data_IF_582042978719
#
_entry.id   IF_582042978719
#
_cell.length_a   1.000
_cell.length_b   1.000
_cell.length_c   1.000
_cell.angle_alpha   90.00
_cell.angle_beta   90.00
_cell.angle_gamma   90.00
#
_symmetry.space_group_name_H-M   'P 1'
#
loop_
_entity.id
_entity.type
_entity.pdbx_description
1 polymer ?
#
# COMPACT_ATOMS: atom_id res chain seq x y z
N UNK A 1 0.99 -36.11 30.72
CA UNK A 1 1.08 -34.48 31.50
C UNK A 1 1.06 -33.68 29.84
N UNK A 2 -0.21 -33.26 30.34
CA UNK A 2 -0.26 -31.84 29.06
C UNK A 2 -0.21 -30.54 29.75
N UNK A 3 0.28 -29.96 28.96
CA UNK A 3 0.37 -28.63 29.47
C UNK A 3 -0.80 -28.01 27.94
N UNK A 4 -1.93 -27.64 28.59
CA UNK A 4 -2.50 -26.82 28.07
C UNK A 4 -1.99 -25.33 28.44
N UNK A 5 -1.77 -24.64 27.48
CA UNK A 5 -1.29 -23.00 27.74
C UNK A 5 -2.79 -22.88 26.96
N UNK A 6 -3.67 -22.00 27.82
CA UNK A 6 -4.43 -21.41 27.37
C UNK A 6 -4.12 -19.99 27.72
N UNK A 7 -4.08 -19.82 26.35
CA UNK A 7 -3.55 -18.30 26.16
C UNK A 7 -5.20 -17.39 25.89
N UNK A 8 -5.88 -17.78 26.64
CA UNK A 8 -6.85 -16.49 26.50
C UNK A 8 -7.40 -16.63 28.15
N UNK A 9 -6.94 -15.66 29.12
CA UNK A 9 -7.76 -15.40 30.42
C UNK A 9 -7.44 -14.40 31.08
N UNK A 10 -7.89 -13.26 30.49
CA UNK A 10 -7.84 -11.96 31.58
C UNK A 10 -9.08 -10.88 30.61
N UNK A 11 -10.40 -11.17 31.36
CA UNK A 11 -11.33 -9.87 30.62
C UNK A 11 -10.97 -9.17 31.75
N UNK A 12 -10.87 -7.72 31.46
CA UNK A 12 -10.89 -6.47 32.14
C UNK A 12 -10.40 -5.18 31.69
N UNK A 13 -11.92 -4.51 30.81
CA UNK A 13 -12.02 -3.47 30.17
C UNK A 13 -10.43 -3.19 29.43
N UNK A 14 -9.48 -3.94 28.83
CA UNK A 14 -8.77 -3.66 28.20
C UNK A 14 -8.97 -2.79 26.73
N UNK A 15 -8.84 -1.43 26.88
CA UNK A 15 -8.70 -0.51 26.05
C UNK A 15 -7.81 -1.30 24.59
N UNK A 16 -8.32 -1.70 23.81
CA UNK A 16 -7.13 -2.46 22.53
C UNK A 16 -6.46 -1.35 22.21
N UNK A 17 -5.10 -1.56 22.55
CA UNK A 17 -3.95 -0.83 22.43
C UNK A 17 -4.19 -0.23 20.55
N UNK A 18 -4.30 0.81 20.37
CA UNK A 18 -4.62 1.62 18.92
C UNK A 18 -3.51 1.71 18.24
N UNK A 19 -1.81 0.65 18.61
CA UNK A 19 -0.81 0.79 18.07
C UNK A 19 -0.41 -0.91 17.90
N UNK A 20 0.14 -1.53 16.86
CA UNK A 20 0.58 -2.31 17.04
C UNK A 20 2.03 -2.61 16.06
N UNK A 21 2.76 -3.61 16.94
CA UNK A 21 4.04 -3.36 15.84
C UNK A 21 4.25 -5.11 15.70
N UNK A 22 4.69 -5.06 14.14
CA UNK A 22 5.13 -6.23 13.86
C UNK A 22 6.71 -6.47 12.97
N UNK A 23 7.26 -7.16 13.35
CA UNK A 23 8.68 -7.56 13.69
C UNK A 23 9.07 -8.49 11.85
N UNK A 24 9.43 -8.39 10.70
CA UNK A 24 9.94 -9.62 9.85
C UNK A 24 11.11 -10.00 10.74
N UNK A 25 11.25 -11.31 10.16
CA UNK A 25 12.32 -12.54 11.00
C UNK A 25 13.54 -11.25 10.91
N UNK A 26 13.80 -10.86 9.90
CA UNK A 26 15.16 -10.54 9.46
C UNK A 26 15.23 -8.64 9.91
N UNK A 27 14.06 -8.25 10.87
CA UNK A 27 14.33 -7.18 11.64
C UNK A 27 14.95 -6.97 12.70
N UNK A 28 15.96 -5.87 12.48
CA UNK A 28 16.75 -5.37 13.77
C UNK A 28 15.79 -4.89 14.97
N UNK A 29 16.02 -5.56 16.26
CA UNK A 29 15.88 -5.08 17.31
C UNK A 29 14.28 -5.52 17.59
N UNK A 30 13.98 -6.54 17.01
CA UNK A 30 12.79 -7.36 17.25
C UNK A 30 12.04 -7.80 19.01
N UNK A 31 12.73 -7.32 19.61
CA UNK A 31 12.52 -7.31 21.33
C UNK A 31 11.46 -6.37 21.96
N UNK A 32 10.51 -5.71 21.15
CA UNK A 32 9.57 -4.72 21.70
C UNK A 32 8.82 -4.95 20.33
N UNK A 33 7.94 -6.01 19.72
CA UNK A 33 7.76 -6.07 18.38
C UNK A 33 6.46 -6.92 19.32
N UNK A 34 4.89 -6.41 18.81
CA UNK A 34 3.47 -7.49 19.49
C UNK A 34 3.54 -8.92 18.26
N UNK A 35 3.99 -8.59 17.30
CA UNK A 35 4.13 -10.36 15.91
C UNK A 35 5.59 -9.77 15.74
N UNK A 36 5.88 -11.48 15.75
CA UNK A 36 7.08 -11.66 15.35
C UNK A 36 7.20 -12.17 14.07
N UNK A 37 7.50 -12.36 12.80
CA UNK A 37 6.74 -12.95 11.51
C UNK A 37 7.94 -13.85 11.44
N UNK A 38 7.97 -15.42 10.95
CA UNK A 38 8.56 -16.68 10.70
C UNK A 38 9.72 -16.84 9.95
N UNK A 39 9.26 -15.51 8.89
CA UNK A 39 10.12 -15.56 7.37
C UNK A 39 9.70 -17.04 6.54
N UNK A 40 8.40 -17.68 7.06
CA UNK A 40 7.38 -18.46 5.90
C UNK A 40 6.15 -17.51 5.27
N UNK A 41 6.23 -17.66 4.12
CA UNK A 41 5.92 -16.54 3.52
C UNK A 41 3.87 -16.38 3.52
N UNK A 42 3.56 -18.09 3.71
CA UNK A 42 2.00 -17.93 3.74
C UNK A 42 1.66 -17.72 5.16
N UNK A 43 2.41 -18.19 5.99
CA UNK A 43 2.22 -18.31 7.76
C UNK A 43 2.34 -16.22 7.81
N UNK A 44 3.10 -16.46 7.21
CA UNK A 44 3.68 -14.34 7.78
C UNK A 44 2.41 -13.71 7.41
N UNK A 45 1.70 -14.01 6.08
CA UNK A 45 0.72 -12.84 5.12
C UNK A 45 -0.36 -13.09 6.05
N UNK A 46 -0.53 -14.48 6.76
CA UNK A 46 -1.82 -14.83 7.78
C UNK A 46 -1.94 -14.41 9.03
N UNK A 47 -0.75 -14.31 9.76
CA UNK A 47 -0.28 -13.68 10.61
C UNK A 47 -0.98 -11.67 10.59
N UNK A 48 -0.24 -11.35 9.67
CA UNK A 48 -0.48 -10.16 9.08
C UNK A 48 -2.06 -9.59 9.44
N UNK A 49 -2.67 -10.59 8.41
CA UNK A 49 -4.11 -10.56 8.10
C UNK A 49 -4.81 -10.47 9.29
N UNK A 50 -4.61 -11.88 10.16
CA UNK A 50 -5.15 -11.80 11.76
C UNK A 50 -5.02 -11.00 12.57
N UNK A 51 -4.24 -10.08 12.33
CA UNK A 51 -3.36 -8.45 13.35
C UNK A 51 -4.88 -7.77 12.75
N UNK A 52 -4.54 -7.42 11.62
CA UNK A 52 -5.55 -6.81 10.77
C UNK A 52 -7.33 -6.83 11.73
N UNK A 53 -7.56 -8.36 11.43
CA UNK A 53 -9.11 -8.67 11.57
C UNK A 53 -9.27 -8.28 13.34
N UNK A 54 -8.06 -8.87 13.95
CA UNK A 54 -8.13 -8.98 15.44
C UNK A 54 -8.12 -7.64 16.05
N UNK A 55 -7.59 -6.48 15.70
CA UNK A 55 -7.71 -4.80 15.78
C UNK A 55 -8.71 -4.32 15.76
N UNK A 56 -9.21 -4.70 14.27
CA UNK A 56 -10.83 -4.17 13.60
C UNK A 56 -11.72 -4.93 14.99
N UNK A 57 -11.80 -5.97 15.22
CA UNK A 57 -12.58 -6.19 15.74
C UNK A 57 -12.68 -6.13 17.32
N UNK A 58 -11.48 -6.13 17.93
CA UNK A 58 -11.38 -5.85 19.07
C UNK A 58 -11.79 -4.18 19.22
N UNK A 59 -11.67 -3.10 18.46
CA UNK A 59 -11.67 -2.08 19.06
C UNK A 59 -13.22 -1.54 18.97
N UNK A 60 -13.57 -0.52 19.87
CA UNK A 60 -14.83 0.46 20.76
C UNK A 60 -15.77 0.90 19.37
N UNK A 61 -15.03 1.09 18.39
CA UNK A 61 -15.60 2.35 17.71
C UNK A 61 -14.65 2.09 16.02
N UNK A 62 -15.14 2.00 14.86
CA UNK A 62 -15.04 2.47 13.59
C UNK A 62 -14.17 4.05 13.46
N UNK A 63 -14.43 4.83 14.50
CA UNK A 63 -13.88 6.22 14.78
C UNK A 63 -12.53 6.12 15.32
N UNK A 64 -12.29 4.95 16.28
CA UNK A 64 -11.15 5.02 16.75
C UNK A 64 -10.02 4.47 15.57
N UNK A 65 -8.85 5.29 15.10
CA UNK A 65 -7.72 4.60 14.26
C UNK A 65 -6.84 3.41 14.59
N UNK A 66 -6.56 2.95 13.84
CA UNK A 66 -5.67 1.23 14.41
C UNK A 66 -4.44 2.00 13.50
N UNK A 67 -3.70 1.81 14.23
CA UNK A 67 -2.07 2.34 14.12
C UNK A 67 -1.05 0.74 13.90
N UNK A 68 -0.43 0.13 12.62
CA UNK A 68 0.22 -0.90 12.62
C UNK A 68 1.40 -0.31 12.02
N UNK A 69 2.53 -0.46 12.87
CA UNK A 69 3.66 -0.20 12.52
C UNK A 69 5.03 -1.27 12.40
N UNK A 70 5.23 -1.56 10.87
CA UNK A 70 6.09 -2.43 10.43
C UNK A 70 7.72 -2.32 11.14
N UNK A 71 8.71 -3.04 11.64
CA UNK A 71 9.88 -2.57 11.78
C UNK A 71 10.73 -3.33 10.50
N UNK A 72 11.62 -2.32 10.15
CA UNK A 72 12.43 -2.59 8.81
C UNK A 72 12.89 -3.64 9.04
N UNK A 73 12.74 -4.31 7.74
CA UNK A 73 13.44 -5.45 6.92
C UNK A 73 12.80 -6.01 5.69
N UNK A 74 12.41 -7.10 5.84
CA UNK A 74 12.15 -7.66 4.98
C UNK A 74 10.89 -8.96 4.94
N UNK A 75 9.54 -8.70 4.25
CA UNK A 75 8.94 -9.67 4.39
C UNK A 75 8.59 -10.34 3.22
N UNK A 76 9.10 -11.38 2.79
CA UNK A 76 8.45 -12.51 1.73
C UNK A 76 7.05 -12.79 1.81
N UNK A 77 6.15 -12.21 0.72
CA UNK A 77 4.95 -12.70 0.29
C UNK A 77 4.59 -13.67 -0.17
N UNK A 78 5.49 -14.42 -0.55
CA UNK A 78 5.70 -15.96 -1.06
C UNK A 78 4.69 -15.74 -2.75
N UNK A 79 4.62 -16.80 -3.09
CA UNK A 79 3.53 -16.82 -4.10
C UNK A 79 2.53 -16.61 -4.00
N UNK A 80 1.28 -15.57 -4.41
CA UNK A 80 0.13 -15.48 -4.01
C UNK A 80 -1.01 -15.26 -5.37
N UNK A 81 -1.94 -16.52 -5.34
CA UNK A 81 -2.39 -16.53 -6.55
C UNK A 81 -4.09 -16.56 -5.82
N UNK A 82 -4.93 -15.81 -7.28
CA UNK A 82 -6.17 -15.74 -6.79
C UNK A 82 -6.46 -15.07 -5.21
N UNK A 83 -5.85 -14.01 -4.85
CA UNK A 83 -6.03 -12.61 -4.28
C UNK A 83 -4.78 -12.07 -4.24
N UNK A 84 -4.85 -10.88 -3.12
CA UNK A 84 -4.11 -9.64 -2.84
C UNK A 84 -3.61 -10.37 -1.54
N UNK A 85 -2.01 -9.73 -1.67
CA UNK A 85 -1.29 -10.19 -0.34
C UNK A 85 -1.53 -9.90 1.19
N UNK A 86 -1.62 -8.43 1.03
CA UNK A 86 -2.25 -7.35 2.33
C UNK A 86 -3.43 -6.46 1.78
N UNK A 87 -4.62 -7.20 2.47
CA UNK A 87 -5.70 -6.51 2.37
C UNK A 87 -6.20 -5.80 3.71
N UNK A 88 -6.69 -4.30 3.23
CA UNK A 88 -7.21 -3.85 4.72
C UNK A 88 -8.84 -4.02 3.76
N UNK A 89 -9.58 -4.71 4.33
CA UNK A 89 -11.19 -5.29 3.91
C UNK A 89 -12.10 -4.20 4.17
N UNK A 90 -12.71 -4.31 3.42
CA UNK A 90 -14.06 -3.54 2.59
C UNK A 90 -14.37 -3.37 4.44
N UNK A 91 -15.06 -1.79 4.83
CA UNK A 91 -15.47 -1.22 5.98
C UNK A 91 -14.46 -1.30 6.55
N UNK A 92 -13.07 -1.55 6.82
CA UNK A 92 -12.12 -1.52 7.47
C UNK A 92 -11.67 -0.14 8.09
N UNK A 93 -12.64 0.81 7.72
CA UNK A 93 -12.10 2.19 7.65
C UNK A 93 -11.22 2.74 9.17
N UNK A 94 -10.56 3.65 9.01
CA UNK A 94 -9.31 4.41 10.02
C UNK A 94 -8.18 3.33 10.13
N UNK A 95 -7.78 2.40 9.14
CA UNK A 95 -6.32 1.29 9.34
C UNK A 95 -5.73 2.02 9.07
N UNK A 96 -3.92 2.30 9.34
CA UNK A 96 -2.98 2.91 9.21
C UNK A 96 -2.02 2.28 9.25
N UNK A 97 -1.29 1.62 8.08
CA UNK A 97 0.18 0.56 8.20
C UNK A 97 1.27 1.90 7.97
N UNK A 98 2.33 1.58 8.90
CA UNK A 98 3.60 1.98 8.17
C UNK A 98 4.37 1.16 8.34
N UNK A 99 5.30 1.37 7.21
CA UNK A 99 6.13 0.28 6.73
C UNK A 99 7.53 0.62 7.10
N UNK A 100 7.38 1.49 7.71
CA UNK A 100 9.04 2.14 7.81
C UNK A 100 10.08 1.68 7.20
N UNK A 101 10.23 1.68 5.64
CA UNK A 101 11.09 0.90 5.04
C UNK A 101 11.04 -0.16 5.01
N UNK A 102 10.16 -1.06 5.15
CA UNK A 102 9.67 -2.85 5.08
C UNK A 102 9.83 -2.95 3.73
N UNK A 103 10.75 -3.93 3.30
CA UNK A 103 10.49 -4.36 1.95
C UNK A 103 10.18 -5.35 1.77
N UNK A 104 8.89 -5.25 1.17
CA UNK A 104 7.98 -6.45 0.55
C UNK A 104 8.33 -6.92 -0.63
N UNK A 105 8.46 -8.27 -0.66
CA UNK A 105 8.89 -9.04 -2.02
C UNK A 105 7.96 -10.41 -2.36
N UNK A 106 8.07 -11.20 -3.30
CA UNK A 106 7.48 -12.39 -3.53
C UNK A 106 6.60 -11.80 -4.91
N UNK A 107 5.82 -13.21 -5.26
CA UNK A 107 5.39 -12.57 -6.48
C UNK A 107 3.90 -12.93 -6.27
N UNK A 108 2.82 -11.84 -6.69
CA UNK A 108 0.90 -12.02 -6.93
C UNK A 108 0.91 -12.16 -7.82
N UNK A 109 0.51 -13.06 -8.48
CA UNK A 109 -0.03 -13.84 -9.39
C UNK A 109 -1.39 -14.11 -9.83
N UNK A 110 -2.18 -13.69 -10.85
CA UNK A 110 -3.81 -14.16 -11.10
C UNK A 110 -3.62 -14.93 -12.41
N UNK A 111 -4.33 -16.61 -12.50
CA UNK A 111 -3.87 -16.89 -13.88
C UNK A 111 -5.19 -16.49 -14.93
N UNK A 112 -6.20 -16.26 -14.43
CA UNK A 112 -7.62 -15.55 -14.79
C UNK A 112 -7.42 -14.23 -15.41
N UNK A 113 -6.34 -13.53 -15.08
CA UNK A 113 -6.23 -11.83 -15.33
C UNK A 113 -6.96 -11.39 -14.67
N UNK A 114 -7.51 -11.64 -13.32
CA UNK A 114 -7.86 -10.78 -12.74
C UNK A 114 -7.20 -10.05 -11.45
N UNK A 115 -7.74 -8.27 -11.54
CA UNK A 115 -6.51 -7.16 -10.75
C UNK A 115 -6.42 -7.54 -9.44
N UNK A 116 -5.33 -8.04 -8.75
CA UNK A 116 -4.69 -8.26 -7.89
C UNK A 116 -2.99 -7.18 -7.40
N UNK A 117 -2.97 -7.26 -6.03
CA UNK A 117 -2.35 -6.10 -5.46
C UNK A 117 -1.66 -6.81 -4.23
N UNK A 118 -0.40 -6.10 -4.29
CA UNK A 118 0.62 -6.46 -2.68
C UNK A 118 0.17 -5.98 -1.66
N UNK A 119 -0.23 -4.98 -1.70
CA UNK A 119 -1.09 -4.07 -0.83
C UNK A 119 -2.82 -3.70 -1.41
N UNK A 120 -3.82 -3.78 -0.86
CA UNK A 120 -5.17 -3.41 -1.22
C UNK A 120 -6.33 -2.69 -0.01
N UNK A 121 -6.66 -1.02 -0.24
CA UNK A 121 -7.42 -0.60 0.56
C UNK A 121 -8.45 -1.42 0.79
N UNK A 122 -9.41 -2.22 -1.08
CA UNK A 122 -10.38 -2.87 -0.68
C UNK A 122 -12.14 -1.73 -0.18
N UNK A 123 -11.72 -0.50 -0.82
CA UNK A 123 -13.21 0.32 -0.04
C UNK A 123 -13.11 0.68 1.32
N UNK A 124 -11.82 0.41 1.90
CA UNK A 124 -11.90 0.93 3.34
C UNK A 124 -11.24 2.34 3.15
N UNK A 125 -12.31 3.28 4.02
CA UNK A 125 -12.02 4.53 4.34
C UNK A 125 -11.30 4.97 5.38
N UNK A 126 -10.15 6.69 4.90
CA UNK A 126 -9.88 6.69 5.69
C UNK A 126 -8.78 6.16 6.72
N UNK A 127 -7.95 5.50 5.42
CA UNK A 127 -6.45 4.13 5.36
C UNK A 127 -5.28 5.36 5.37
N UNK A 128 -4.11 4.56 5.94
CA UNK A 128 -3.11 5.71 5.86
C UNK A 128 -2.00 4.38 5.11
N UNK A 129 -1.62 4.66 4.04
CA UNK A 129 -0.05 3.84 4.09
C UNK A 129 0.91 4.43 3.65
N UNK A 130 1.92 4.23 4.59
CA UNK A 130 3.28 4.94 5.00
C UNK A 130 4.36 4.22 4.80
N UNK A 131 5.54 4.60 3.63
CA UNK A 131 6.60 3.75 4.06
C UNK A 131 7.17 2.75 3.71
N UNK A 132 6.30 1.65 2.55
CA UNK A 132 6.16 0.82 2.14
C UNK A 132 7.77 0.64 0.96
N UNK A 133 8.43 -0.52 1.08
CA UNK A 133 9.66 -1.13 -0.43
C UNK A 133 8.86 -2.10 -0.76
N UNK A 134 7.66 -1.40 -1.91
CA UNK A 134 7.00 -2.88 -2.48
C UNK A 134 7.98 -2.53 -3.95
N UNK A 135 8.87 -4.06 -4.16
CA UNK A 135 9.37 -4.30 -4.99
C UNK A 135 8.83 -6.01 -5.39
N UNK A 136 7.85 -6.18 -5.38
CA UNK A 136 7.09 -7.69 -6.01
C UNK A 136 6.98 -7.73 -6.92
N UNK A 137 7.64 -8.99 -7.89
CA UNK A 137 7.78 -9.01 -8.97
C UNK A 137 6.52 -10.24 -9.88
N UNK A 138 5.52 -9.07 -9.78
CA UNK A 138 4.25 -9.36 -10.13
C UNK A 138 3.96 -9.84 -11.51
N UNK A 139 4.27 -11.10 -12.04
CA UNK A 139 4.01 -11.75 -13.15
C UNK A 139 2.32 -11.34 -13.70
N UNK A 140 2.16 -10.63 -14.57
CA UNK A 140 0.56 -10.49 -15.34
C UNK A 140 0.17 -9.12 -14.48
N UNK A 141 -1.17 -8.52 -14.69
CA UNK A 141 -1.85 -7.11 -14.63
C UNK A 141 -1.92 -6.54 -13.66
N UNK A 142 -0.90 -6.42 -12.83
CA UNK A 142 -1.00 -6.17 -11.10
C UNK A 142 -0.34 -4.77 -11.03
N UNK A 143 -0.77 -4.12 -9.86
CA UNK A 143 -0.07 -3.18 -9.49
C UNK A 143 0.45 -3.30 -7.77
N UNK A 144 1.66 -2.72 -7.57
CA UNK A 144 2.06 -2.44 -5.76
C UNK A 144 1.38 -2.47 -5.18
N UNK A 145 0.53 -1.47 -5.14
CA UNK A 145 -0.25 -1.13 -4.15
C UNK A 145 -1.83 -0.27 -5.17
N UNK A 146 -2.42 -0.89 -4.63
CA UNK A 146 -3.97 -0.21 -4.88
C UNK A 146 -4.96 0.36 -4.03
N UNK A 147 -5.29 1.33 -4.60
CA UNK A 147 -6.34 2.33 -2.99
C UNK A 147 -7.35 2.52 -3.91
N UNK A 148 -8.59 1.80 -3.42
CA UNK A 148 -10.22 2.47 -3.93
C UNK A 148 -11.10 2.96 -2.39
N UNK A 149 -10.04 2.91 -1.36
CA UNK A 149 -11.40 3.70 -0.19
C UNK A 149 -10.87 5.31 -0.55
N UNK A 150 -11.86 5.51 0.30
CA UNK A 150 -12.29 7.42 0.34
C UNK A 150 -11.39 8.18 1.54
N UNK A 151 -10.61 9.45 1.25
CA UNK A 151 -9.99 9.74 2.56
C UNK A 151 -8.87 9.23 2.79
N UNK A 152 -8.38 8.69 1.59
CA UNK A 152 -7.18 8.13 2.24
C UNK A 152 -5.71 8.77 2.01
N UNK A 153 -4.65 8.55 2.61
CA UNK A 153 -2.97 8.79 2.52
C UNK A 153 -2.62 7.48 2.22
N UNK A 154 -2.01 8.12 0.44
CA UNK A 154 -0.75 7.25 0.46
C UNK A 154 0.53 7.97 0.46
N UNK A 155 1.97 7.54 1.07
CA UNK A 155 3.03 8.54 1.48
C UNK A 155 3.74 7.69 1.15
N UNK A 156 5.11 7.79 0.92
CA UNK A 156 6.55 7.77 1.36
C UNK A 156 6.64 6.13 0.60
N UNK A 157 5.24 5.68 0.06
CA UNK A 157 6.07 4.33 -0.46
C UNK A 157 6.46 4.49 -1.72
N UNK A 158 7.72 3.33 -2.21
CA UNK A 158 8.58 2.85 -3.07
C UNK A 158 7.96 1.66 -3.68
N UNK A 159 6.91 1.83 -4.93
CA UNK A 159 6.39 0.79 -5.61
C UNK A 159 7.16 0.31 -6.96
N UNK A 160 7.97 -0.68 -7.31
CA UNK A 160 8.71 -1.08 -8.07
C UNK A 160 9.03 -2.51 -8.95
N UNK A 161 8.99 -2.72 -10.23
CA UNK A 161 9.12 -4.28 -10.72
C UNK A 161 7.59 -4.82 -10.77
N UNK A 162 6.82 -4.17 -10.86
CA UNK A 162 5.30 -4.50 -11.32
C UNK A 162 4.45 -4.03 -12.79
N UNK A 163 3.82 -4.31 -13.09
CA UNK A 163 3.05 -3.65 -14.21
C UNK A 163 2.46 -2.31 -14.35
N UNK A 164 1.79 -1.72 -13.21
CA UNK A 164 1.43 -0.47 -12.47
C UNK A 164 2.68 -0.31 -10.78
N UNK A 165 3.27 0.89 -10.63
CA UNK A 165 3.45 1.01 -9.34
C UNK A 165 2.43 1.24 -8.25
N UNK A 166 1.42 1.81 -8.46
CA UNK A 166 0.59 2.80 -7.50
C UNK A 166 -0.41 3.04 -8.37
N UNK A 167 -1.63 2.71 -8.34
CA UNK A 167 -2.96 2.78 -8.48
C UNK A 167 -4.42 3.76 -7.26
N UNK A 168 -4.57 4.68 -8.17
CA UNK A 168 -6.03 4.61 -6.76
C UNK A 168 -7.42 5.36 -7.68
N UNK A 169 -8.38 4.53 -7.59
CA UNK A 169 -9.32 5.14 -7.77
C UNK A 169 -10.35 5.62 -7.04
N UNK A 170 -9.87 5.83 -5.73
CA UNK A 170 -10.90 6.29 -4.54
C UNK A 170 -10.66 8.14 -4.34
N UNK A 171 -11.53 8.35 -3.80
CA UNK A 171 -12.20 9.70 -3.73
C UNK A 171 -11.86 10.25 -2.46
N UNK A 172 -10.92 11.54 -2.55
CA UNK A 172 -10.70 12.79 -1.81
C UNK A 172 -9.11 12.17 -0.91
N UNK A 173 -8.46 11.72 -1.67
CA UNK A 173 -7.20 10.81 -1.74
C UNK A 173 -6.04 11.86 -1.42
N UNK A 174 -4.61 11.49 -0.77
CA UNK A 174 -3.86 12.12 -0.99
C UNK A 174 -2.80 11.45 -1.43
N UNK A 175 -2.23 12.10 -2.22
CA UNK A 175 -1.02 10.53 -2.62
C UNK A 175 0.27 11.52 -3.21
N UNK A 176 1.41 11.35 -2.00
CA UNK A 176 2.54 12.16 -1.82
C UNK A 176 3.60 11.66 -1.54
N UNK A 177 4.72 11.89 -1.78
CA UNK A 177 5.82 11.37 -1.90
C UNK A 177 6.47 9.85 -2.31
N UNK A 178 5.44 9.36 -2.75
CA UNK A 178 5.80 7.89 -3.45
C UNK A 178 6.72 8.39 -4.27
N UNK A 179 7.81 6.86 -5.01
CA UNK A 179 8.56 6.61 -5.79
C UNK A 179 7.91 5.63 -6.46
N UNK A 180 7.52 5.59 -8.13
CA UNK A 180 6.91 4.60 -8.59
C UNK A 180 7.81 4.16 -9.92
N UNK A 181 9.04 3.58 -9.36
CA UNK A 181 10.29 3.20 -10.62
C UNK A 181 10.17 1.88 -11.23
N UNK A 182 10.80 1.32 -12.50
CA UNK A 182 10.74 0.00 -13.14
C UNK A 182 9.84 -0.55 -12.64
N UNK A 183 8.43 0.24 -13.30
CA UNK A 183 7.12 -0.43 -13.86
C UNK A 183 6.78 -0.49 -15.38
N UNK A 184 5.80 -1.03 -15.89
CA UNK A 184 5.27 -0.78 -16.46
C UNK A 184 4.86 0.80 -17.23
N UNK A 185 3.33 0.82 -15.86
CA UNK A 185 3.26 2.29 -15.19
C UNK A 185 3.53 3.06 -14.15
N UNK A 186 4.15 3.99 -14.37
CA UNK A 186 4.63 4.61 -12.49
C UNK A 186 3.17 4.33 -11.63
N UNK A 187 2.62 6.08 -11.79
CA UNK A 187 1.44 6.26 -10.82
C UNK A 187 0.06 6.41 -11.76
N UNK A 188 -0.55 5.74 -11.21
CA UNK A 188 -2.14 5.80 -12.24
C UNK A 188 -3.29 6.84 -11.03
N UNK A 189 -3.98 7.57 -11.73
CA UNK A 189 -4.85 8.28 -10.76
C UNK A 189 -6.04 8.01 -11.51
N UNK A 190 -7.56 7.50 -11.06
CA UNK A 190 -8.92 7.79 -11.81
C UNK A 190 -9.82 8.12 -10.23
N UNK A 191 -9.17 8.32 -9.68
CA UNK A 191 -10.22 8.70 -8.37
C UNK A 191 -10.60 10.60 -8.83
N UNK A 192 -11.16 10.99 -7.79
CA UNK A 192 -11.98 12.02 -7.72
C UNK A 192 -11.83 12.73 -6.92
N UNK A 193 -11.35 14.24 -6.63
CA UNK A 193 -11.08 15.18 -5.84
C UNK A 193 -9.28 14.68 -4.96
N UNK A 194 -8.96 14.38 -6.12
CA UNK A 194 -7.78 13.83 -5.10
C UNK A 194 -6.43 14.79 -4.89
N UNK A 195 -5.71 15.12 -4.14
CA UNK A 195 -4.19 15.74 -4.18
C UNK A 195 -3.14 15.14 -4.62
N UNK A 196 -2.03 15.31 -5.48
CA UNK A 196 -1.04 14.37 -5.94
C UNK A 196 0.24 15.31 -6.00
N UNK A 197 0.96 14.93 -4.90
CA UNK A 197 1.91 15.65 -4.93
C UNK A 197 3.24 15.21 -4.40
N UNK A 198 4.69 15.87 -4.99
CA UNK A 198 5.55 15.69 -4.89
C UNK A 198 5.90 14.14 -5.10
N UNK A 199 5.60 13.53 -5.66
CA UNK A 199 5.43 11.90 -5.93
C UNK A 199 6.83 11.88 -7.61
N UNK A 200 7.49 10.59 -7.54
CA UNK A 200 8.65 10.36 -8.46
C UNK A 200 8.50 9.22 -9.09
N UNK A 201 7.93 9.59 -10.66
CA UNK A 201 7.54 8.38 -11.33
C UNK A 201 9.08 8.42 -12.84
N UNK A 202 9.23 7.23 -12.48
CA UNK A 202 9.88 7.09 -13.86
C UNK A 202 9.62 5.49 -14.42
N UNK A 203 8.19 5.09 -15.00
CA UNK A 203 7.87 3.74 -15.52
C UNK A 203 8.38 3.67 -16.71
N UNK A 204 8.35 2.09 -17.37
CA UNK A 204 9.31 1.90 -18.22
C UNK A 204 8.23 2.69 -20.28
N UNK A 205 6.84 2.62 -19.60
CA UNK A 205 6.07 3.25 -20.66
C UNK A 205 5.55 4.75 -20.21
N UNK A 206 4.98 4.74 -18.97
CA UNK A 206 4.47 6.28 -18.91
C UNK A 206 4.60 6.59 -17.73
N UNK A 207 4.82 7.70 -16.78
CA UNK A 207 5.16 8.02 -15.43
C UNK A 207 3.56 8.41 -14.57
N UNK A 208 3.14 9.51 -14.39
CA UNK A 208 1.62 9.56 -14.00
C UNK A 208 0.99 10.05 -14.92
N UNK A 209 -0.42 9.13 -14.34
CA UNK A 209 -1.29 9.44 -15.85
C UNK A 209 -2.67 9.69 -14.34
N UNK A 210 -3.22 10.59 -15.00
CA UNK A 210 -4.36 11.16 -14.35
C UNK A 210 -5.63 11.43 -15.37
N UNK A 211 -6.85 10.40 -15.20
CA UNK A 211 -8.33 10.47 -15.64
C UNK A 211 -9.35 10.60 -14.46
N UNK A 212 -8.75 10.80 -13.53
CA UNK A 212 -9.81 11.97 -12.21
C UNK A 212 -10.31 13.13 -12.28
N UNK A 213 -11.41 13.57 -11.93
CA UNK A 213 -11.85 14.78 -11.61
C UNK A 213 -11.79 15.36 -10.74
N UNK A 214 -11.43 16.78 -10.47
CA UNK A 214 -11.34 17.42 -9.39
C UNK A 214 -9.78 17.43 -8.88
N UNK A 215 -9.01 17.12 -9.85
CA UNK A 215 -7.44 16.66 -9.10
C UNK A 215 -6.67 18.05 -9.14
N UNK A 216 -5.88 17.89 -7.90
CA UNK A 216 -4.26 18.82 -7.93
C UNK A 216 -3.48 18.06 -7.72
N UNK A 217 -2.28 18.29 -8.71
CA UNK A 217 -1.31 17.50 -9.48
C UNK A 217 -0.11 18.41 -9.17
N UNK A 218 0.55 18.22 -7.94
CA UNK A 218 1.37 19.62 -7.87
C UNK A 218 2.92 19.35 -7.29
N UNK A 219 3.78 19.04 -7.73
CA UNK A 219 5.37 19.12 -7.36
C UNK A 219 5.87 18.06 -7.54
N UNK A 220 5.31 16.82 -8.75
CA UNK A 220 5.45 15.47 -9.08
C UNK A 220 7.06 15.75 -10.44
N UNK A 221 7.69 14.93 -10.06
CA UNK A 221 8.62 14.59 -10.87
C UNK A 221 8.37 13.22 -11.84
N UNK A 222 8.43 13.02 -12.96
CA UNK A 222 8.46 12.10 -14.45
C UNK A 222 9.77 12.36 -15.04
N UNK A 223 10.35 11.38 -15.49
CA UNK A 223 12.00 11.01 -15.90
C UNK A 223 11.86 9.81 -16.43
N UNK A 224 12.79 10.04 -17.72
CA UNK A 224 12.75 8.66 -18.43
C UNK A 224 11.74 7.72 -18.61
N UNK A 225 10.66 8.45 -19.07
CA UNK A 225 9.97 7.46 -19.28
C UNK A 225 9.57 7.47 -21.07
N UNK A 226 9.07 6.07 -21.41
CA UNK A 226 9.34 6.18 -23.01
C UNK A 226 7.93 6.58 -23.92
N UNK A 227 7.12 7.26 -22.75
CA UNK A 227 6.06 7.81 -23.51
C UNK A 227 5.48 8.83 -22.80
N UNK A 228 4.85 9.36 -22.44
CA UNK A 228 4.65 10.51 -21.27
C UNK A 228 4.72 10.37 -19.87
N UNK A 229 5.86 11.36 -19.80
CA UNK A 229 5.80 11.73 -18.50
C UNK A 229 4.67 12.11 -17.53
N UNK A 230 3.71 13.08 -17.66
CA UNK A 230 2.44 13.27 -16.94
C UNK A 230 1.93 13.30 -18.01
N UNK A 231 0.27 12.86 -17.93
CA UNK A 231 -0.45 12.32 -19.00
C UNK A 231 -1.83 12.59 -18.26
N UNK A 232 -2.35 13.86 -18.40
CA UNK A 232 -3.57 13.80 -17.78
C UNK A 232 -4.90 14.61 -19.05
N UNK A 233 -5.87 13.32 -18.83
CA UNK A 233 -7.08 13.64 -19.58
C UNK A 233 -8.53 13.87 -18.70
N UNK A 234 -8.04 13.66 -17.26
CA UNK A 234 -9.14 14.12 -16.14
C UNK A 234 -9.64 15.81 -16.19
N UNK A 235 -11.00 15.76 -15.91
CA UNK A 235 -11.43 17.05 -15.89
C UNK A 235 -11.53 18.27 -14.42
N UNK A 236 -11.26 19.44 -15.10
CA UNK A 236 -11.22 20.37 -13.99
C UNK A 236 -9.93 20.07 -12.71
N UNK A 237 -8.77 19.52 -13.35
CA UNK A 237 -7.90 19.07 -12.58
C UNK A 237 -7.03 20.64 -12.40
N UNK A 238 -6.42 21.04 -11.74
CA UNK A 238 -4.79 22.15 -11.70
C UNK A 238 -3.84 21.28 -11.35
N UNK A 239 -3.33 21.67 -12.44
CA UNK A 239 -1.70 21.10 -13.01
C UNK A 239 -0.30 21.83 -12.57
N UNK A 240 0.27 22.33 -11.75
CA UNK A 240 1.12 23.01 -11.56
C UNK A 240 2.63 22.89 -10.75
N UNK A 241 3.71 23.41 -10.99
CA UNK A 241 5.23 22.87 -10.70
C UNK A 241 5.47 21.52 -10.80
N UNK A 242 5.16 20.99 -11.67
CA UNK A 242 5.37 19.22 -12.14
C UNK A 242 6.63 19.56 -12.93
N UNK A 243 7.48 18.57 -13.00
CA UNK A 243 8.97 18.45 -13.65
C UNK A 243 9.24 17.21 -14.25
N UNK A 244 9.05 17.53 -15.97
CA UNK A 244 9.00 16.38 -16.76
C UNK A 244 10.61 16.62 -17.37
N UNK A 245 10.84 14.98 -17.56
CA UNK A 245 12.61 15.47 -18.07
C UNK A 245 12.73 13.95 -18.82
N UNK A 246 13.20 14.27 -19.69
CA UNK A 246 14.13 12.65 -20.35
C UNK A 246 12.93 11.83 -21.30
N UNK A 247 11.38 11.93 -21.04
CA UNK A 247 10.69 11.80 -21.53
C UNK A 247 10.30 11.87 -23.55
N UNK A 248 9.77 10.71 -24.02
CA UNK A 248 9.03 10.69 -25.23
C UNK A 248 7.95 12.47 -25.31
N UNK A 249 7.10 12.27 -24.62
CA UNK A 249 6.06 13.44 -24.40
C UNK A 249 5.98 13.81 -22.96
N UNK A 250 6.00 15.12 -22.87
CA UNK A 250 5.80 16.08 -21.37
C UNK A 250 4.18 15.84 -21.38
#
# INVERSE_FOLDING_TARGET
MSINIDYFALKKDVKVPSSFVIAPQDAINKSGADLILTGDPEADRAAIQEAIDDLHNKRESTDVAIRIDFMGGTIDLGTVTDGSAIVIPLGYDNIHLYGNGVKLTGEVYDSDDVEIYSVFTNNADNVIIDGFNIVNNASGFTYGLYNTGTNCIIADNNCGGSLGGLSNTGTNCTITGNTCSGNLGGLSNTGTNCTITGNTCSGYFGGLSNTGTNCIITGNTCSSNYANGLSNTGTNCTITGNTCSGNLGG
#
